data_IF_599234859223
#
_entry.id   IF_599234859223
#
_cell.length_a   1.000
_cell.length_b   1.000
_cell.length_c   1.000
_cell.angle_alpha   90.00
_cell.angle_beta   90.00
_cell.angle_gamma   90.00
#
_symmetry.space_group_name_H-M   'P 1'
#
loop_
_entity.id
_entity.type
_entity.pdbx_description
1 polymer ?
#
# COMPACT_ATOMS: atom_id res chain seq x y z
N UNK A 1 23.45 8.00 -26.68
CA UNK A 1 24.04 8.90 -25.80
C UNK A 1 23.75 8.32 -24.20
N UNK A 2 24.38 8.57 -23.73
CA UNK A 2 24.64 7.82 -22.05
C UNK A 2 23.71 8.99 -21.47
N UNK A 3 22.40 8.51 -20.69
CA UNK A 3 21.84 9.68 -20.14
C UNK A 3 22.87 9.09 -18.79
N UNK A 4 22.95 10.86 -18.59
CA UNK A 4 23.79 10.92 -16.98
C UNK A 4 22.81 11.72 -16.29
N UNK A 5 22.51 11.71 -14.73
CA UNK A 5 21.42 12.61 -13.98
C UNK A 5 21.96 13.96 -14.38
N UNK A 6 22.95 14.47 -14.32
CA UNK A 6 23.45 15.81 -15.11
C UNK A 6 23.24 16.42 -16.32
N UNK A 7 22.90 15.14 -16.98
CA UNK A 7 22.45 15.95 -18.28
C UNK A 7 21.12 16.21 -18.57
N UNK A 8 20.40 15.75 -17.31
CA UNK A 8 18.48 16.15 -17.24
C UNK A 8 18.62 17.10 -16.32
N UNK A 9 19.81 17.79 -15.75
CA UNK A 9 19.95 19.37 -15.39
C UNK A 9 20.28 20.59 -16.47
N UNK A 10 21.13 19.61 -17.34
CA UNK A 10 21.90 20.59 -18.25
C UNK A 10 20.29 20.91 -19.70
N UNK A 11 20.14 19.88 -20.19
CA UNK A 11 18.85 20.05 -20.88
C UNK A 11 18.10 21.62 -20.61
N UNK A 12 17.80 22.90 -21.62
CA UNK A 12 17.01 23.53 -21.78
C UNK A 12 16.09 23.17 -22.88
N UNK A 13 14.69 23.39 -22.82
CA UNK A 13 13.89 23.13 -24.06
C UNK A 13 13.15 24.80 -24.53
N UNK A 14 12.62 25.00 -25.72
CA UNK A 14 12.18 25.88 -26.40
C UNK A 14 10.88 25.86 -26.19
N UNK A 15 10.25 26.67 -25.51
CA UNK A 15 8.76 27.30 -25.88
C UNK A 15 7.80 27.22 -26.87
N UNK A 16 6.94 26.55 -27.04
CA UNK A 16 6.24 26.52 -28.39
C UNK A 16 4.68 27.21 -27.72
N UNK A 17 3.78 28.03 -28.65
CA UNK A 17 2.71 28.18 -28.78
C UNK A 17 1.46 26.82 -28.25
N UNK A 18 1.77 25.69 -28.37
CA UNK A 18 1.31 24.47 -28.03
C UNK A 18 2.22 23.05 -27.46
N UNK A 19 2.93 24.21 -26.76
CA UNK A 19 4.18 22.45 -25.70
C UNK A 19 3.46 22.47 -24.77
N UNK A 20 4.30 21.31 -23.92
CA UNK A 20 3.78 20.77 -22.66
C UNK A 20 4.53 21.99 -21.60
N UNK A 21 4.10 21.59 -20.82
CA UNK A 21 4.20 23.00 -19.27
C UNK A 21 5.59 22.82 -19.10
N UNK A 22 6.46 23.90 -19.63
CA UNK A 22 7.73 23.64 -18.89
C UNK A 22 8.01 23.54 -16.80
N UNK A 23 6.93 23.81 -16.11
CA UNK A 23 7.26 23.33 -14.99
C UNK A 23 6.89 21.70 -14.43
N UNK A 24 6.07 21.64 -15.45
CA UNK A 24 6.03 20.16 -15.61
C UNK A 24 6.39 19.02 -15.73
N UNK A 25 7.42 19.92 -16.87
CA UNK A 25 8.65 18.97 -17.62
C UNK A 25 10.07 18.78 -16.94
N UNK A 26 10.06 20.16 -15.96
CA UNK A 26 11.66 20.31 -15.19
C UNK A 26 10.82 19.26 -13.96
N UNK A 27 10.03 19.38 -13.26
CA UNK A 27 9.44 18.61 -12.45
C UNK A 27 9.64 17.10 -12.78
N UNK A 28 9.50 16.24 -13.97
CA UNK A 28 9.37 15.14 -14.60
C UNK A 28 10.98 14.98 -14.93
N UNK A 29 11.79 15.41 -15.00
CA UNK A 29 13.32 15.56 -14.88
C UNK A 29 14.14 15.14 -14.04
N UNK A 30 13.82 16.44 -12.90
CA UNK A 30 14.34 15.94 -11.17
C UNK A 30 14.09 14.47 -10.98
N UNK A 31 12.48 13.99 -10.78
CA UNK A 31 12.00 12.67 -10.41
C UNK A 31 12.71 11.74 -11.67
N UNK A 32 13.06 12.11 -13.27
CA UNK A 32 13.39 11.32 -13.77
C UNK A 32 15.13 10.94 -13.71
N UNK A 33 15.33 12.26 -12.89
CA UNK A 33 17.63 12.05 -12.96
C UNK A 33 17.49 11.76 -11.34
N UNK A 34 16.54 11.72 -10.47
CA UNK A 34 16.98 11.07 -9.07
C UNK A 34 16.84 9.39 -9.47
N UNK A 35 15.27 9.01 -10.25
CA UNK A 35 15.30 7.61 -10.55
C UNK A 35 16.26 7.26 -11.05
N UNK A 36 17.11 8.15 -12.19
CA UNK A 36 18.36 7.09 -12.71
C UNK A 36 19.36 7.17 -11.97
N UNK A 37 19.78 8.42 -10.90
CA UNK A 37 21.14 8.05 -10.39
C UNK A 37 20.66 6.81 -9.30
N UNK A 38 19.37 6.44 -8.79
CA UNK A 38 18.91 5.73 -7.83
C UNK A 38 19.58 3.92 -8.45
N UNK A 39 18.79 3.90 -9.96
CA UNK A 39 19.13 3.07 -10.36
C UNK A 39 21.07 2.29 -11.09
N UNK A 40 21.05 3.57 -11.23
CA UNK A 40 22.66 3.24 -11.60
C UNK A 40 23.74 3.16 -10.10
N UNK A 41 23.30 3.55 -8.99
CA UNK A 41 23.78 3.24 -7.55
C UNK A 41 23.32 1.91 -7.14
N UNK A 42 21.76 1.20 -7.45
CA UNK A 42 22.21 -0.19 -7.04
C UNK A 42 22.49 -0.92 -8.40
N UNK A 43 22.90 -0.33 -9.99
CA UNK A 43 23.60 -1.20 -10.47
C UNK A 43 24.86 -1.76 -9.89
N UNK A 44 25.38 -0.13 -9.64
CA UNK A 44 26.85 -0.57 -9.62
C UNK A 44 27.12 -1.16 -7.75
N UNK A 45 25.80 -1.70 -7.30
CA UNK A 45 26.28 -2.34 -6.27
C UNK A 45 25.99 -3.55 -6.05
N UNK A 46 24.99 -4.27 -7.37
CA UNK A 46 24.63 -5.35 -8.01
C UNK A 46 26.14 -5.98 -8.34
N UNK A 47 26.56 -5.06 -8.88
CA UNK A 47 28.42 -5.08 -9.83
C UNK A 47 29.15 -5.61 -8.65
N UNK A 48 29.49 -4.98 -7.69
CA UNK A 48 30.29 -5.33 -6.63
C UNK A 48 29.78 -6.26 -5.88
N UNK A 49 28.38 -6.09 -5.63
CA UNK A 49 27.75 -8.24 -4.50
C UNK A 49 28.29 -8.96 -5.43
N UNK A 50 27.69 -9.07 -7.13
CA UNK A 50 28.67 -10.19 -7.51
C UNK A 50 30.11 -10.42 -8.02
N UNK A 51 30.66 -9.28 -7.97
CA UNK A 51 31.84 -9.35 -8.07
C UNK A 51 32.90 -10.38 -6.61
N UNK A 52 31.93 -10.05 -5.46
CA UNK A 52 32.29 -10.39 -3.95
C UNK A 52 31.81 -11.95 -4.37
N UNK A 53 30.98 -12.43 -4.89
CA UNK A 53 30.33 -13.89 -4.96
C UNK A 53 31.01 -14.50 -5.74
N UNK A 54 31.73 -14.09 -6.63
CA UNK A 54 32.48 -14.30 -8.00
C UNK A 54 33.58 -15.09 -7.29
N UNK A 55 34.45 -14.14 -6.42
CA UNK A 55 35.56 -13.85 -5.12
C UNK A 55 35.49 -15.07 -4.50
N UNK A 56 34.41 -15.54 -3.89
CA UNK A 56 34.02 -16.50 -2.73
C UNK A 56 33.74 -17.74 -3.41
N UNK A 57 33.14 -18.03 -4.87
CA UNK A 57 33.13 -19.21 -5.41
C UNK A 57 34.89 -19.30 -5.60
N UNK A 58 35.76 -18.29 -5.91
CA UNK A 58 36.84 -18.96 -6.70
C UNK A 58 38.28 -19.55 -5.48
N UNK A 59 37.44 -18.84 -4.41
CA UNK A 59 37.82 -19.68 -3.25
C UNK A 59 37.64 -20.48 -2.48
N UNK A 60 36.31 -21.43 -3.29
CA UNK A 60 35.98 -21.96 -2.90
C UNK A 60 36.46 -23.46 -3.76
N UNK A 61 37.00 -23.08 -4.99
CA UNK A 61 37.03 -23.86 -5.66
C UNK A 61 38.71 -24.16 -5.21
N UNK A 62 39.72 -23.16 -4.90
CA UNK A 62 40.66 -23.54 -4.37
C UNK A 62 40.70 -24.40 -3.85
N UNK A 63 40.33 -23.93 -2.61
CA UNK A 63 39.85 -25.31 -1.44
C UNK A 63 39.73 -26.75 -1.64
N UNK A 64 38.56 -26.73 -2.58
CA UNK A 64 38.06 -28.02 -3.10
C UNK A 64 39.11 -28.52 -3.63
N UNK A 65 40.06 -27.37 -4.68
CA UNK A 65 41.36 -28.45 -5.36
C UNK A 65 42.35 -28.95 -4.56
N UNK A 66 42.38 -27.98 -3.56
CA UNK A 66 43.50 -28.25 -2.61
C UNK A 66 43.20 -29.75 -1.76
N UNK A 67 41.83 -29.86 -1.52
CA UNK A 67 40.94 -31.24 -0.80
C UNK A 67 41.78 -32.18 -1.24
N UNK A 68 41.31 -32.10 -2.64
CA UNK A 68 41.23 -33.27 -4.01
C UNK A 68 42.89 -33.99 -3.90
N UNK A 69 43.67 -32.63 -3.97
CA UNK A 69 45.14 -33.17 -4.46
C UNK A 69 45.90 -33.95 -2.64
N UNK A 70 45.37 -33.12 -1.66
CA UNK A 70 45.57 -33.77 -0.77
C UNK A 70 45.10 -35.31 -0.52
N UNK A 71 43.41 -35.33 -0.56
CA UNK A 71 43.45 -36.83 -0.89
C UNK A 71 43.98 -38.02 -2.14
N UNK A 72 44.25 -37.45 -3.02
CA UNK A 72 44.96 -38.20 -4.02
C UNK A 72 46.84 -38.35 -3.82
N UNK A 73 47.29 -37.76 -2.98
CA UNK A 73 48.57 -37.75 -2.27
C UNK A 73 48.49 -38.98 -1.33
N UNK A 74 47.58 -38.85 -0.30
CA UNK A 74 47.27 -39.52 0.88
C UNK A 74 46.98 -41.37 0.28
N UNK A 75 46.15 -41.08 -1.09
CA UNK A 75 46.10 -42.55 -1.38
C UNK A 75 47.24 -43.19 -2.71
N UNK A 76 47.99 -42.20 -3.01
CA UNK A 76 49.22 -42.62 -3.50
C UNK A 76 50.31 -42.97 -2.87
N UNK A 77 50.19 -42.60 -1.33
CA UNK A 77 51.09 -42.69 -0.18
C UNK A 77 50.83 -44.52 0.31
N UNK A 78 49.52 -44.34 0.62
CA UNK A 78 48.99 -45.29 0.87
C UNK A 78 49.04 -46.73 -0.39
N UNK A 79 49.13 -46.35 -1.49
CA UNK A 79 49.75 -47.61 -2.19
C UNK A 79 51.35 -47.83 -2.28
N UNK A 80 52.14 -46.84 -2.25
CA UNK A 80 53.57 -47.62 -1.76
C UNK A 80 53.65 -48.15 -0.65
N UNK A 81 52.79 -47.82 0.41
CA UNK A 81 52.76 -48.76 1.66
C UNK A 81 52.66 -50.27 1.66
N UNK A 82 51.42 -50.51 0.61
CA UNK A 82 50.50 -51.32 0.23
C UNK A 82 51.99 -52.14 -0.96
N UNK A 83 52.67 -51.85 -2.12
CA UNK A 83 53.51 -53.20 -2.28
C UNK A 83 54.70 -53.37 -1.68
N UNK A 84 54.85 -52.07 -0.64
CA UNK A 84 56.31 -52.86 0.44
C UNK A 84 55.95 -54.23 0.72
N UNK A 85 54.33 -54.46 1.52
CA UNK A 85 54.01 -55.13 2.27
C UNK A 85 53.56 -56.50 1.75
N UNK A 86 53.80 -56.52 0.24
CA UNK A 86 52.97 -57.91 -0.76
C UNK A 86 54.62 -58.82 -0.92
N UNK A 87 55.36 -59.04 -0.43
CA UNK A 87 56.32 -59.48 -0.01
C UNK A 87 56.37 -60.31 1.16
N UNK A 88 55.40 -60.56 1.90
CA UNK A 88 55.67 -61.42 3.42
C UNK A 88 54.94 -62.36 3.48
N UNK A 89 53.76 -62.30 2.71
CA UNK A 89 52.26 -63.21 3.31
C UNK A 89 52.34 -64.50 2.86
N UNK A 90 53.04 -65.59 2.91
CA UNK A 90 52.91 -66.46 2.39
C UNK A 90 52.90 -67.95 3.23
N UNK A 91 51.93 -67.91 4.41
CA UNK A 91 51.96 -69.11 5.31
C UNK A 91 50.87 -68.86 6.03
N UNK A 92 49.42 -69.35 5.68
CA UNK A 92 48.37 -69.57 6.95
C UNK A 92 46.77 -69.46 6.48
N UNK A 93 46.57 -69.70 5.09
CA UNK A 93 45.42 -69.57 3.78
C UNK A 93 44.10 -69.57 4.95
N UNK A 94 43.92 -70.42 5.73
CA UNK A 94 42.88 -70.60 6.60
C UNK A 94 42.32 -69.56 7.62
N UNK A 95 43.62 -69.26 8.47
CA UNK A 95 43.55 -68.42 9.18
C UNK A 95 43.41 -66.51 8.90
N UNK A 96 44.18 -66.32 7.85
CA UNK A 96 43.79 -65.11 6.99
C UNK A 96 42.38 -65.01 6.68
N UNK A 97 42.27 -66.21 6.24
CA UNK A 97 40.58 -66.50 5.74
C UNK A 97 39.41 -65.41 6.79
N UNK A 98 39.89 -66.77 8.13
CA UNK A 98 39.21 -65.85 9.61
C UNK A 98 39.40 -64.87 9.93
N UNK A 99 40.77 -64.61 9.39
CA UNK A 99 40.49 -63.01 9.94
C UNK A 99 40.41 -61.76 9.00
N UNK A 100 40.05 -62.23 8.00
CA UNK A 100 39.51 -61.37 6.67
C UNK A 100 38.21 -60.93 7.35
N UNK A 101 37.43 -62.41 7.39
CA UNK A 101 36.46 -62.82 7.67
C UNK A 101 35.79 -61.56 8.96
N UNK A 102 36.96 -61.77 10.16
CA UNK A 102 36.33 -60.90 11.37
C UNK A 102 36.76 -59.16 11.23
N UNK A 103 37.72 -58.86 9.51
CA UNK A 103 38.02 -57.26 9.58
C UNK A 103 36.40 -56.87 8.58
N UNK A 104 36.25 -57.64 7.63
CA UNK A 104 34.89 -56.83 7.30
C UNK A 104 33.54 -57.11 7.83
N UNK A 105 33.38 -57.80 9.04
CA UNK A 105 31.87 -57.78 10.26
C UNK A 105 32.71 -56.78 10.67
N UNK A 106 33.55 -56.27 11.21
CA UNK A 106 33.92 -55.13 11.82
C UNK A 106 33.63 -54.08 10.82
N UNK A 107 34.65 -53.65 10.35
CA UNK A 107 34.44 -52.78 9.15
C UNK A 107 32.39 -52.77 8.53
N UNK A 108 32.11 -53.72 8.52
CA UNK A 108 30.50 -53.31 8.49
C UNK A 108 30.00 -53.02 9.28
N UNK A 109 30.14 -52.87 10.60
CA UNK A 109 29.63 -52.87 11.94
C UNK A 109 29.83 -51.28 11.80
N UNK A 110 30.97 -51.12 11.90
CA UNK A 110 31.61 -49.34 11.33
C UNK A 110 30.46 -48.38 10.55
N UNK A 111 30.42 -49.07 9.31
CA UNK A 111 29.85 -48.81 8.32
C UNK A 111 28.00 -48.78 8.96
N UNK A 112 27.57 -49.49 9.60
CA UNK A 112 26.18 -49.72 10.38
C UNK A 112 26.73 -47.91 11.76
N UNK A 113 27.05 -48.08 12.10
CA UNK A 113 27.41 -47.28 12.90
C UNK A 113 27.38 -45.47 12.43
N UNK A 114 28.37 -45.53 11.57
CA UNK A 114 28.29 -44.25 10.57
C UNK A 114 27.00 -44.00 9.31
N UNK A 115 26.29 -44.96 9.31
CA UNK A 115 25.02 -44.99 8.39
C UNK A 115 23.67 -44.17 9.61
N UNK A 116 23.83 -45.01 10.72
CA UNK A 116 23.27 -44.74 11.59
C UNK A 116 23.49 -43.14 12.24
N UNK A 117 24.64 -42.69 12.46
CA UNK A 117 24.86 -41.02 12.50
C UNK A 117 24.87 -40.14 11.67
N UNK A 118 25.23 -40.55 10.60
CA UNK A 118 24.60 -39.91 9.38
C UNK A 118 23.20 -39.82 9.02
N UNK A 119 22.53 -40.94 9.36
CA UNK A 119 20.76 -40.76 9.47
C UNK A 119 20.64 -39.59 10.62
N UNK A 120 20.93 -39.70 11.44
CA UNK A 120 20.59 -39.04 12.88
C UNK A 120 21.15 -37.51 12.74
N UNK A 121 22.20 -37.47 11.97
CA UNK A 121 22.58 -35.74 12.09
C UNK A 121 21.87 -35.43 10.63
N UNK A 122 21.30 -35.69 10.02
CA UNK A 122 20.27 -35.47 8.69
C UNK A 122 18.67 -35.13 9.30
N UNK A 123 18.67 -36.09 10.51
CA UNK A 123 17.54 -35.56 10.79
C UNK A 123 17.26 -34.35 11.95
N UNK A 124 18.13 -33.86 12.48
CA UNK A 124 18.69 -32.98 13.28
C UNK A 124 18.82 -31.97 12.26
N UNK A 125 19.54 -32.01 11.64
CA UNK A 125 19.54 -30.46 10.15
C UNK A 125 18.11 -30.36 9.75
N UNK A 126 17.37 -31.64 9.29
CA UNK A 126 16.38 -31.21 8.53
C UNK A 126 15.27 -30.65 9.68
N UNK A 127 15.42 -31.10 11.44
CA UNK A 127 14.76 -30.35 12.33
C UNK A 127 14.73 -29.00 12.39
N UNK A 128 16.61 -28.51 12.13
CA UNK A 128 16.62 -27.38 12.52
C UNK A 128 16.49 -26.55 11.28
N UNK A 129 16.88 -27.09 10.04
CA UNK A 129 15.69 -26.57 8.77
C UNK A 129 14.53 -25.90 8.62
N UNK A 130 13.80 -27.05 9.47
CA UNK A 130 12.43 -26.77 9.50
C UNK A 130 12.21 -25.78 10.53
N UNK A 131 12.81 -25.47 11.43
CA UNK A 131 12.54 -25.01 13.06
C UNK A 131 12.99 -23.19 12.50
N UNK A 132 13.89 -23.25 11.81
CA UNK A 132 14.31 -22.11 11.11
C UNK A 132 12.97 -21.43 10.15
N UNK A 133 13.00 -22.09 8.81
CA UNK A 133 11.86 -21.77 7.71
C UNK A 133 10.57 -21.59 8.38
N UNK A 134 10.12 -22.30 9.44
CA UNK A 134 8.97 -21.80 10.47
C UNK A 134 9.08 -20.30 10.99
N UNK A 135 10.21 -20.31 11.88
CA UNK A 135 10.74 -18.98 12.17
C UNK A 135 10.23 -17.90 11.30
N UNK A 136 11.08 -17.97 10.63
CA UNK A 136 11.13 -16.83 8.88
C UNK A 136 9.51 -16.56 8.47
N UNK A 137 9.12 -18.10 8.80
CA UNK A 137 7.31 -17.71 7.80
C UNK A 137 6.78 -16.89 9.22
N UNK A 138 7.06 -17.19 10.36
CA UNK A 138 6.36 -16.55 11.05
C UNK A 138 6.78 -14.82 11.22
N UNK A 139 7.95 -14.84 11.40
CA UNK A 139 8.68 -13.11 11.35
C UNK A 139 8.14 -12.18 10.17
N UNK A 140 8.20 -13.25 8.71
CA UNK A 140 7.63 -12.94 7.96
C UNK A 140 6.18 -12.01 7.04
N UNK A 141 5.05 -13.04 8.29
CA UNK A 141 3.46 -12.73 8.66
C UNK A 141 3.52 -11.50 9.55
N UNK A 142 4.35 -11.47 10.47
CA UNK A 142 4.12 -10.63 11.36
C UNK A 142 4.52 -9.13 11.04
N UNK A 143 5.77 -9.27 9.75
CA UNK A 143 5.92 -8.01 9.61
C UNK A 143 5.06 -7.59 8.24
N UNK A 144 4.69 -8.80 7.76
CA UNK A 144 3.47 -8.29 6.70
C UNK A 144 1.85 -7.89 7.39
N UNK A 145 1.41 -8.22 8.58
CA UNK A 145 0.55 -8.18 9.39
C UNK A 145 0.62 -6.52 10.23
N UNK A 146 1.79 -5.95 10.37
CA UNK A 146 2.21 -4.59 10.92
C UNK A 146 2.17 -3.95 9.65
N UNK A 147 2.72 -4.52 8.53
CA UNK A 147 2.33 -3.43 7.43
C UNK A 147 1.30 -3.04 6.88
N UNK A 148 0.24 -4.01 7.23
CA UNK A 148 -0.71 -4.09 6.87
C UNK A 148 -1.99 -2.98 7.27
N UNK A 149 -1.35 -3.36 9.24
CA UNK A 149 -2.34 -2.15 10.17
C UNK A 149 -1.29 -0.99 9.97
N UNK A 150 -0.17 -0.89 9.65
CA UNK A 150 0.78 1.08 9.16
C UNK A 150 -0.27 1.26 7.92
N UNK A 151 -0.62 0.71 7.15
CA UNK A 151 -1.04 1.38 5.60
C UNK A 151 -2.85 1.36 5.64
N UNK A 152 -2.98 0.55 6.80
CA UNK A 152 -4.83 1.12 7.20
C UNK A 152 -5.17 2.19 8.30
N UNK A 153 -4.24 2.48 8.95
CA UNK A 153 -3.77 3.01 10.01
C UNK A 153 -3.46 4.78 8.79
N UNK A 154 -2.54 5.06 7.93
CA UNK A 154 -2.66 6.10 7.31
C UNK A 154 -3.61 6.42 6.35
N UNK A 155 -3.99 5.31 5.75
CA UNK A 155 -5.20 5.43 4.64
C UNK A 155 -6.58 6.06 5.75
N UNK A 156 -6.71 5.47 6.59
CA UNK A 156 -7.61 6.12 8.17
C UNK A 156 -7.29 7.47 7.80
N UNK A 157 -6.53 7.74 8.20
CA UNK A 157 -6.07 9.52 8.83
C UNK A 157 -6.12 10.28 7.79
N UNK A 158 -5.37 9.68 5.93
CA UNK A 158 -5.79 10.45 5.35
C UNK A 158 -6.66 10.84 4.53
N UNK A 159 -7.99 9.81 4.96
CA UNK A 159 -9.16 9.52 4.84
C UNK A 159 -10.17 10.97 5.73
N UNK A 160 -9.89 11.17 6.78
CA UNK A 160 -10.19 11.51 8.08
C UNK A 160 -9.86 13.05 7.50
N UNK A 161 -8.02 12.89 7.31
CA UNK A 161 -7.80 15.01 6.94
C UNK A 161 -8.84 14.95 5.85
N UNK A 162 -9.23 14.40 4.75
CA UNK A 162 -9.49 14.50 3.63
C UNK A 162 -11.08 14.99 4.23
N UNK A 163 -11.60 14.24 4.22
CA UNK A 163 -13.23 14.48 5.05
C UNK A 163 -13.26 15.81 5.84
N UNK A 164 -12.27 16.16 6.79
CA UNK A 164 -12.19 17.46 7.44
C UNK A 164 -11.96 18.68 6.25
N UNK A 165 -10.95 18.93 5.73
CA UNK A 165 -11.30 19.61 5.03
C UNK A 165 -11.95 20.14 3.52
N UNK A 166 -12.78 19.20 3.38
CA UNK A 166 -13.96 18.80 2.59
C UNK A 166 -15.14 19.63 3.48
N UNK A 167 -15.13 19.21 4.68
CA UNK A 167 -16.10 19.79 6.05
C UNK A 167 -15.71 21.48 5.92
N UNK A 168 -14.72 21.81 6.02
CA UNK A 168 -14.25 23.32 6.02
C UNK A 168 -14.41 24.02 4.90
N UNK A 169 -14.09 23.65 3.56
CA UNK A 169 -14.24 24.15 2.25
C UNK A 169 -16.06 24.01 2.09
N UNK A 170 -17.29 23.18 2.39
CA UNK A 170 -18.22 23.60 2.46
C UNK A 170 -18.53 24.36 3.47
N UNK A 171 -18.42 24.50 4.58
CA UNK A 171 -18.81 25.97 5.80
C UNK A 171 -18.14 27.11 5.21
N UNK A 172 -17.13 27.71 4.21
CA UNK A 172 -16.16 28.19 4.11
C UNK A 172 -17.47 29.17 2.72
N UNK A 173 -17.41 28.08 1.96
CA UNK A 173 -18.93 28.39 0.56
C UNK A 173 -20.52 29.20 1.39
N UNK A 174 -20.72 27.97 2.55
CA UNK A 174 -21.82 28.33 3.57
C UNK A 174 -21.53 30.29 3.40
N UNK A 175 -20.62 30.46 4.53
CA UNK A 175 -20.39 31.04 5.01
C UNK A 175 -20.23 32.36 3.58
N UNK A 176 -19.37 32.28 2.64
CA UNK A 176 -19.73 33.35 1.56
C UNK A 176 -21.20 32.74 0.59
N UNK A 177 -21.98 32.11 0.89
CA UNK A 177 -23.41 32.07 0.25
C UNK A 177 -23.83 33.23 1.42
N UNK A 178 -23.69 33.42 2.86
CA UNK A 178 -24.47 34.22 3.60
C UNK A 178 -24.07 35.73 3.18
N UNK A 179 -22.88 35.89 3.04
CA UNK A 179 -22.46 37.05 2.71
C UNK A 179 -23.04 37.51 1.62
N UNK A 180 -23.23 36.77 0.42
CA UNK A 180 -23.64 37.16 -0.96
C UNK A 180 -25.36 37.59 -0.79
N UNK A 181 -25.82 37.01 -0.04
CA UNK A 181 -26.96 37.23 0.72
C UNK A 181 -27.46 38.57 0.95
N UNK A 182 -26.47 39.19 2.01
CA UNK A 182 -26.34 39.96 2.44
C UNK A 182 -26.07 40.89 2.07
N UNK A 183 -25.01 41.27 1.26
CA UNK A 183 -25.02 42.36 -0.38
C UNK A 183 -26.20 42.24 -1.10
N UNK A 184 -27.22 40.80 -1.51
CA UNK A 184 -27.99 41.00 -2.20
C UNK A 184 -29.00 42.10 -1.33
N UNK A 185 -29.61 41.78 -0.31
CA UNK A 185 -30.43 42.64 0.41
C UNK A 185 -30.25 43.95 0.75
N UNK A 186 -28.84 44.21 1.05
CA UNK A 186 -28.60 45.70 0.69
C UNK A 186 -28.83 46.14 -0.10
N UNK A 187 -28.34 45.55 -1.45
CA UNK A 187 -28.42 46.24 -2.90
C UNK A 187 -29.89 46.71 -2.69
N UNK A 188 -31.25 45.64 -3.14
CA UNK A 188 -32.26 45.67 -2.62
C UNK A 188 -33.07 46.67 -1.88
N UNK A 189 -32.99 46.78 -0.84
CA UNK A 189 -32.69 47.92 0.33
C UNK A 189 -32.79 49.02 -0.01
N UNK A 190 -31.60 49.49 -0.73
CA UNK A 190 -30.93 50.53 -1.61
C UNK A 190 -31.84 50.76 -2.87
N UNK A 191 -31.55 50.15 -3.69
CA UNK A 191 -32.89 50.02 -4.93
C UNK A 191 -34.34 50.55 -4.83
N UNK A 192 -34.57 49.72 -3.75
CA UNK A 192 -35.73 50.22 -2.75
C UNK A 192 -36.01 52.29 -2.49
N UNK A 193 -34.87 51.81 -1.58
CA UNK A 193 -34.77 53.29 -1.82
C UNK A 193 -34.36 54.44 -2.83
N UNK A 194 -33.91 53.97 -3.48
CA UNK A 194 -33.91 55.13 -4.64
C UNK A 194 -34.74 55.72 -5.40
N UNK A 195 -35.80 54.13 -5.55
CA UNK A 195 -37.00 54.17 -6.32
C UNK A 195 -37.87 55.00 -5.70
N UNK A 196 -38.19 55.07 -4.12
CA UNK A 196 -38.85 56.18 -3.34
C UNK A 196 -38.40 57.58 -3.58
N UNK A 197 -36.91 57.93 -3.45
CA UNK A 197 -36.61 59.12 -3.83
C UNK A 197 -37.44 59.60 -5.12
N UNK A 198 -36.73 58.87 -6.32
CA UNK A 198 -37.32 59.04 -7.82
C UNK A 198 -38.65 59.12 -7.72
N UNK A 199 -39.69 58.72 -7.00
CA UNK A 199 -41.22 58.80 -7.30
C UNK A 199 -41.33 59.97 -6.55
N UNK A 200 -40.74 60.27 -5.30
CA UNK A 200 -41.10 61.75 -4.07
C UNK A 200 -40.91 62.55 -4.96
N UNK A 201 -39.75 62.77 -5.93
CA UNK A 201 -38.90 63.99 -7.09
C UNK A 201 -40.12 64.06 -7.44
N UNK A 202 -40.38 63.27 -8.51
CA UNK A 202 -41.81 63.44 -9.76
C UNK A 202 -42.53 63.98 -9.24
N UNK A 203 -43.22 63.31 -8.10
CA UNK A 203 -44.56 64.01 -7.34
C UNK A 203 -44.35 65.45 -7.42
N UNK A 204 -43.16 66.01 -6.24
CA UNK A 204 -43.28 67.27 -6.26
C UNK A 204 -42.82 67.68 -7.38
N UNK A 205 -42.24 67.63 -8.21
CA UNK A 205 -41.98 68.18 -10.02
C UNK A 205 -43.66 68.31 -10.97
N UNK A 206 -44.36 67.61 -9.95
CA UNK A 206 -45.73 67.07 -11.18
C UNK A 206 -46.50 68.31 -10.18
N UNK A 207 -46.66 68.64 -8.87
CA UNK A 207 -47.00 69.47 -8.26
C UNK A 207 -46.45 70.92 -8.80
N UNK A 208 -44.97 71.45 -9.00
CA UNK A 208 -44.75 72.27 -9.60
C UNK A 208 -45.25 72.53 -10.84
N UNK A 209 -45.06 71.94 -11.68
CA UNK A 209 -45.73 71.88 -12.65
C UNK A 209 -47.30 72.46 -12.94
N UNK A 210 -48.10 71.90 -12.11
CA UNK A 210 -49.47 71.96 -11.60
C UNK A 210 -49.70 73.58 -10.98
N UNK A 211 -48.98 74.15 -10.29
CA UNK A 211 -49.33 75.19 -9.19
C UNK A 211 -47.95 76.38 -9.75
N UNK A 212 -47.67 77.21 -10.41
CA UNK A 212 -46.29 77.66 -10.87
C UNK A 212 -45.91 78.40 -9.99
N UNK A 213 -46.85 79.35 -8.80
CA UNK A 213 -46.41 79.95 -8.13
C UNK A 213 -45.46 79.49 -6.58
N UNK A 214 -45.50 77.99 -6.96
CA UNK A 214 -44.68 77.59 -6.17
C UNK A 214 -42.75 77.25 -6.57
N UNK A 215 -42.89 77.98 -7.45
CA UNK A 215 -41.09 77.83 -7.93
C UNK A 215 -39.96 77.84 -7.27
N UNK A 216 -40.27 78.67 -6.02
CA UNK A 216 -39.11 79.08 -5.44
C UNK A 216 -38.27 78.11 -4.33
N UNK A 217 -38.72 76.54 -4.31
CA UNK A 217 -38.50 75.48 -3.09
C UNK A 217 -38.13 74.88 -4.11
N UNK A 218 -36.25 74.59 -4.56
CA UNK A 218 -35.21 74.37 -5.25
C UNK A 218 -36.06 72.57 -4.89
N UNK A 219 -36.40 71.44 -5.56
CA UNK A 219 -36.03 70.02 -5.30
C UNK A 219 -34.47 69.65 -4.96
N UNK A 220 -33.99 69.92 -4.28
CA UNK A 220 -32.76 68.72 -4.14
C UNK A 220 -32.57 67.21 -4.29
N UNK A 221 -32.04 66.72 -5.37
CA UNK A 221 -32.42 65.51 -5.39
C UNK A 221 -31.20 65.26 -4.98
N UNK A 222 -31.08 64.65 -3.22
CA UNK A 222 -29.27 64.02 -2.89
C UNK A 222 -29.72 62.77 -2.89
N UNK A 223 -29.02 62.34 -4.30
CA UNK A 223 -28.63 60.90 -4.91
C UNK A 223 -27.19 60.81 -4.00
N UNK A 224 -27.38 60.46 -3.07
CA UNK A 224 -26.04 59.82 -2.49
C UNK A 224 -25.09 59.07 -2.81
N UNK A 225 -23.51 59.54 -3.13
CA UNK A 225 -22.79 58.88 -4.02
C UNK A 225 -22.20 57.67 -3.70
N UNK A 226 -22.34 56.75 -4.41
CA UNK A 226 -21.48 55.69 -4.14
C UNK A 226 -20.74 55.07 -2.94
N UNK A 227 -20.80 55.19 -1.53
CA UNK A 227 -19.68 54.79 -0.60
C UNK A 227 -19.78 53.32 -1.22
N UNK A 228 -18.50 52.98 -1.63
CA UNK A 228 -18.07 51.93 -1.95
C UNK A 228 -18.66 51.01 -0.89
N UNK A 229 -19.17 49.37 -1.37
CA UNK A 229 -18.94 48.36 -0.73
C UNK A 229 -17.80 48.47 -0.09
N UNK A 230 -17.65 48.17 1.65
CA UNK A 230 -16.48 48.37 2.26
C UNK A 230 -15.25 47.48 1.53
N UNK A 231 -14.02 47.96 1.34
CA UNK A 231 -12.91 47.29 0.77
C UNK A 231 -12.45 46.27 1.71
N UNK A 232 -13.05 45.96 2.67
CA UNK A 232 -12.92 44.49 3.42
C UNK A 232 -13.17 43.00 2.51
N UNK A 233 -14.03 43.64 1.20
CA UNK A 233 -14.57 42.08 0.15
C UNK A 233 -13.56 42.40 -1.13
N UNK A 234 -12.33 42.61 -0.82
CA UNK A 234 -11.86 41.78 -1.71
C UNK A 234 -12.19 40.44 -2.23
N UNK A 235 -12.60 39.97 -2.50
CA UNK A 235 -12.78 38.34 -3.26
C UNK A 235 -11.23 38.43 -3.23
N UNK A 236 -10.84 37.78 -2.56
CA UNK A 236 -9.68 36.98 -1.94
C UNK A 236 -9.74 35.62 -3.06
N UNK A 237 -9.80 36.25 -4.27
CA UNK A 237 -9.23 34.65 -5.35
C UNK A 237 -8.61 33.66 -4.67
N UNK A 238 -8.84 33.21 -3.93
CA UNK A 238 -7.69 32.04 -3.27
C UNK A 238 -7.33 31.31 -4.88
N UNK A 239 -6.26 32.00 -5.51
CA UNK A 239 -5.76 31.29 -6.35
C UNK A 239 -5.19 29.84 -5.95
N UNK A 240 -5.73 28.92 -5.54
CA UNK A 240 -5.28 27.99 -5.24
C UNK A 240 -6.56 26.75 -5.40
N UNK A 241 -6.73 26.70 -6.31
CA UNK A 241 -7.06 25.39 -6.73
C UNK A 241 -6.01 24.37 -6.82
N UNK A 242 -6.30 23.96 -5.78
CA UNK A 242 -4.98 22.62 -5.94
C UNK A 242 -5.91 21.79 -6.54
N UNK A 243 -5.84 21.45 -7.59
CA UNK A 243 -6.22 19.91 -8.41
C UNK A 243 -5.29 19.01 -7.66
N UNK A 244 -5.83 18.45 -6.68
CA UNK A 244 -5.24 17.73 -6.10
C UNK A 244 -5.53 16.08 -7.71
N UNK A 245 -4.38 16.04 -8.15
CA UNK A 245 -4.54 15.28 -9.00
C UNK A 245 -5.66 13.98 -8.52
N UNK A 246 -6.85 13.21 -9.32
CA UNK A 246 -7.20 11.94 -8.91
C UNK A 246 -5.96 10.70 -8.99
N UNK A 247 -6.08 10.04 -7.60
CA UNK A 247 -5.37 8.79 -8.13
C UNK A 247 -5.56 8.11 -9.49
N UNK A 248 -4.93 7.22 -9.89
CA UNK A 248 -4.93 6.47 -11.12
C UNK A 248 -6.26 5.43 -10.79
N UNK A 249 -7.22 5.83 -11.71
CA UNK A 249 -8.29 5.09 -11.93
C UNK A 249 -8.12 3.53 -12.58
N UNK A 250 -8.21 2.49 -12.14
CA UNK A 250 -8.16 0.71 -12.62
C UNK A 250 -8.71 0.99 -14.02
N UNK A 251 -8.50 0.29 -14.63
CA UNK A 251 -8.74 0.32 -16.24
C UNK A 251 -9.91 -0.13 -16.37
N UNK A 252 -10.70 0.99 -16.75
CA UNK A 252 -12.05 0.80 -17.33
C UNK A 252 -12.37 -0.07 -18.08
N UNK A 253 -13.35 -1.20 -18.13
CA UNK A 253 -13.90 -2.08 -18.88
C UNK A 253 -14.95 -1.54 -19.83
N UNK A 254 -14.74 -1.12 -21.41
CA UNK A 254 -14.96 -0.62 -22.51
C UNK A 254 -16.91 -1.14 -22.35
N UNK A 255 -17.78 -0.39 -22.26
CA UNK A 255 -19.37 -0.69 -22.13
C UNK A 255 -20.07 0.59 -22.62
N UNK A 256 -20.16 0.80 -24.06
CA UNK A 256 -21.07 1.50 -23.85
C UNK A 256 -22.16 1.87 -23.61
N UNK A 257 -22.75 3.38 -22.57
CA UNK A 257 -24.47 3.15 -22.34
C UNK A 257 -24.16 4.54 -22.00
N UNK A 258 -25.37 5.14 -22.60
CA UNK A 258 -26.14 6.24 -22.34
C UNK A 258 -25.97 6.57 -21.27
N UNK A 259 -25.85 7.93 -20.97
CA UNK A 259 -26.29 8.08 -19.66
C UNK A 259 -27.23 9.49 -19.38
N UNK A 260 -28.15 9.20 -18.36
CA UNK A 260 -29.86 9.79 -18.23
C UNK A 260 -29.89 10.17 -17.21
N UNK A 261 -30.63 11.63 -16.81
CA UNK A 261 -30.42 12.14 -15.53
C UNK A 261 -32.20 11.77 -14.55
N UNK A 262 -31.25 10.63 -13.56
CA UNK A 262 -32.40 10.09 -12.57
C UNK A 262 -32.04 8.82 -12.06
N UNK A 263 -30.98 8.48 -11.76
CA UNK A 263 -30.73 6.78 -10.66
C UNK A 263 -30.65 6.70 -9.20
N UNK A 264 -31.09 7.94 -8.83
CA UNK A 264 -30.58 8.08 -6.99
C UNK A 264 -32.16 7.61 -6.72
N UNK A 265 -33.42 6.78 -6.97
CA UNK A 265 -33.76 5.71 -5.94
C UNK A 265 -33.91 4.89 -6.35
N UNK A 266 -32.89 3.78 -5.75
CA UNK A 266 -32.84 2.30 -5.71
C UNK A 266 -31.57 2.06 -4.16
N UNK A 267 -31.55 2.55 -3.30
CA UNK A 267 -30.59 2.27 -2.11
C UNK A 267 -31.81 1.93 -0.70
N UNK A 268 -32.95 0.85 -0.58
CA UNK A 268 -33.42 0.29 0.41
C UNK A 268 -33.96 -1.18 -0.10
N UNK A 269 -33.93 -1.79 0.71
CA UNK A 269 -34.52 -3.53 1.69
C UNK A 269 -33.84 -4.22 0.30
N UNK A 270 -32.59 -4.65 1.44
CA UNK A 270 -32.58 -5.91 0.89
C UNK A 270 -31.73 -6.76 2.88
N UNK A 271 -32.63 -6.79 3.68
CA UNK A 271 -32.63 -8.17 4.28
C UNK A 271 -32.47 -9.72 3.90
N UNK A 272 -32.15 -10.32 4.44
CA UNK A 272 -31.84 -12.10 4.61
C UNK A 272 -32.95 -12.63 4.77
N UNK A 273 -34.11 -13.12 4.05
CA UNK A 273 -35.45 -14.32 4.77
C UNK A 273 -34.72 -15.67 4.44
N UNK A 274 -35.22 -16.19 5.43
CA UNK A 274 -34.79 -17.32 5.70
C UNK A 274 -35.51 -18.54 4.80
N UNK A 275 -34.49 -19.43 4.51
CA UNK A 275 -34.69 -20.45 3.63
C UNK A 275 -35.63 -21.86 4.16
N UNK A 276 -36.90 -21.46 4.21
CA UNK A 276 -37.50 -22.73 4.71
C UNK A 276 -37.47 -24.13 3.97
N UNK A 277 -37.05 -25.28 4.32
CA UNK A 277 -37.35 -26.13 3.44
C UNK A 277 -38.85 -26.78 2.90
N UNK A 278 -39.20 -27.15 1.58
CA UNK A 278 -40.11 -28.12 1.49
C UNK A 278 -40.39 -29.52 2.00
N UNK A 279 -41.38 -29.61 1.94
CA UNK A 279 -42.02 -31.11 2.50
C UNK A 279 -42.07 -32.30 1.25
N UNK A 280 -41.20 -33.47 2.05
CA UNK A 280 -41.86 -34.65 1.12
C UNK A 280 -40.55 -35.46 1.00
N UNK A 281 -40.23 -36.28 2.06
CA UNK A 281 -40.48 -37.79 1.45
C UNK A 281 -40.44 -38.34 2.97
N UNK A 282 -41.50 -39.29 3.61
CA UNK A 282 -41.59 -40.51 4.56
C UNK A 282 -40.62 -41.65 3.76
N UNK A 283 -40.06 -42.11 4.34
CA UNK A 283 -39.30 -43.73 4.21
C UNK A 283 -38.55 -44.39 5.54
N UNK A 284 -39.41 -44.91 6.30
CA UNK A 284 -39.02 -45.89 6.98
C UNK A 284 -36.84 -45.95 7.57
N UNK A 285 -37.15 -46.54 8.92
CA UNK A 285 -35.23 -47.06 9.84
C UNK A 285 -35.15 -46.65 10.73
N UNK A 286 -36.09 -46.87 11.91
CA UNK A 286 -35.61 -48.00 13.11
C UNK A 286 -34.26 -47.24 13.46
N UNK A 287 -34.31 -47.85 14.91
CA UNK A 287 -33.63 -47.85 15.95
C UNK A 287 -32.45 -47.08 16.10
N UNK A 288 -32.24 -46.45 17.83
CA UNK A 288 -31.17 -46.00 18.20
C UNK A 288 -31.45 -45.06 19.93
N UNK A 289 -32.08 -45.64 20.64
CA UNK A 289 -31.38 -45.40 22.04
C UNK A 289 -30.52 -45.28 22.62
N UNK A 290 -30.19 -43.92 22.55
CA UNK A 290 -29.44 -43.73 24.16
C UNK A 290 -28.31 -42.46 24.40
N UNK A 291 -29.09 -41.80 25.95
CA UNK A 291 -27.99 -41.23 26.46
C UNK A 291 -27.90 -40.08 27.20
N UNK A 292 -27.63 -39.84 28.30
CA UNK A 292 -27.10 -38.38 29.20
C UNK A 292 -28.03 -37.51 28.99
N UNK A 293 -29.22 -37.16 29.74
CA UNK A 293 -29.25 -35.84 30.59
C UNK A 293 -30.01 -36.63 31.95
N UNK A 294 -29.50 -36.45 32.83
CA UNK A 294 -29.71 -37.25 34.07
C UNK A 294 -28.32 -36.27 35.42
N UNK A 295 -28.20 -35.04 35.34
CA UNK A 295 -27.39 -34.90 36.78
C UNK A 295 -27.78 -33.08 36.57
N UNK A 296 -29.15 -32.84 37.02
CA UNK A 296 -29.31 -31.68 37.96
C UNK A 296 -30.95 -31.67 39.10
N UNK A 297 -30.04 -32.22 40.00
CA UNK A 297 -31.16 -32.19 41.17
C UNK A 297 -30.45 -33.20 41.86
N UNK A 298 -30.47 -32.66 43.72
CA UNK A 298 -29.60 -32.76 44.68
C UNK A 298 -28.27 -32.33 44.77
N UNK A 299 -28.18 -31.10 45.50
CA UNK A 299 -27.84 -31.30 47.11
C UNK A 299 -27.92 -29.84 47.41
N UNK A 300 -28.64 -29.78 48.09
CA UNK A 300 -28.80 -28.55 48.97
C UNK A 300 -27.78 -28.91 51.26
N UNK A 301 -27.56 -28.45 52.05
CA UNK A 301 -26.84 -28.27 53.01
C UNK A 301 -25.80 -28.38 53.08
N UNK A 302 -25.08 -27.62 53.67
CA UNK A 302 -24.99 -27.38 54.76
C UNK A 302 -23.60 -25.86 55.04
N UNK A 303 -24.55 -25.81 56.48
CA UNK A 303 -23.98 -24.40 57.24
C UNK A 303 -23.00 -24.67 57.99
N UNK A 304 -21.79 -23.69 58.05
CA UNK A 304 -21.11 -23.24 59.30
C UNK A 304 -20.19 -21.97 58.88
#
# INVERSE_FOLDING_TARGET
MELTPELFETIEFTERRKGYDTEEVETFLEEAGTALAQLLARHRQLEQAVAIADGKIAEAGQRAAAAEQRATQSVAAANQAGAAASAAAAVSEQAEVDQAARTLLMARRTAEAIEADARQQSQVVLGEAKSRADRQLGEAQAEADELIRRARIQAEQEYAERRVRAQDEVVGLEDRRAQLGDVITQLEARLAGYREDLTRTAEELARIATDPDRLGARATLSIHPDEVLPAGAEIVAVDEVVVVDPAPADPAVDGSGDWAPGSWSQVAESLPDDHAPAEGEASAGDDGAADAAMQAFFEGEDED
#
